data_IF_993517411409
#
_entry.id   IF_993517411409
#
_cell.length_a   1.000
_cell.length_b   1.000
_cell.length_c   1.000
_cell.angle_alpha   90.00
_cell.angle_beta   90.00
_cell.angle_gamma   90.00
#
_symmetry.space_group_name_H-M   'P 1'
#
loop_
_entity.id
_entity.type
_entity.pdbx_description
1 polymer ?
#
# COMPACT_ATOMS: atom_id res chain seq x y z
N UNK A 1 -7.30 11.98 -12.39
CA UNK A 1 -8.53 11.35 -12.48
C UNK A 1 -8.34 10.85 -10.89
N UNK A 2 -9.50 10.88 -10.59
CA UNK A 2 -9.26 10.24 -8.80
C UNK A 2 -9.68 8.80 -9.05
N UNK A 3 -8.92 8.11 -8.26
CA UNK A 3 -9.12 7.13 -8.56
C UNK A 3 -9.57 5.89 -7.03
N UNK A 4 -9.34 6.99 -5.82
CA UNK A 4 -10.06 6.59 -4.46
C UNK A 4 -10.59 7.83 -4.31
N UNK A 5 -11.63 7.65 -3.53
CA UNK A 5 -12.40 8.97 -3.23
C UNK A 5 -13.05 8.48 -1.71
N UNK A 6 -12.76 9.23 -0.21
CA UNK A 6 -13.16 9.08 0.68
C UNK A 6 -14.48 10.22 0.89
N UNK A 7 -15.34 9.93 1.39
CA UNK A 7 -16.66 10.74 1.40
C UNK A 7 -17.26 10.78 2.83
N UNK A 8 -16.56 11.33 3.99
CA UNK A 8 -17.14 11.74 5.54
C UNK A 8 -17.16 10.13 6.13
N UNK A 9 -15.86 9.48 5.56
CA UNK A 9 -15.69 8.54 6.39
C UNK A 9 -14.67 8.09 7.91
N UNK A 10 -15.47 7.68 8.86
CA UNK A 10 -15.03 7.23 10.07
C UNK A 10 -15.16 5.73 10.10
N UNK A 11 -14.53 6.03 11.41
CA UNK A 11 -14.11 4.18 11.77
C UNK A 11 -13.83 4.25 13.38
N UNK A 12 -14.33 3.12 14.03
CA UNK A 12 -14.61 3.26 15.42
C UNK A 12 -14.37 1.43 15.55
N UNK A 13 -13.73 1.00 16.27
CA UNK A 13 -13.60 -0.45 16.15
C UNK A 13 -14.71 -1.12 17.24
N UNK A 14 -15.41 -2.08 17.18
CA UNK A 14 -16.58 -2.92 17.14
C UNK A 14 -16.99 -3.06 18.39
N UNK A 15 -15.76 -2.94 19.37
CA UNK A 15 -15.81 -3.33 20.79
C UNK A 15 -15.52 -1.92 21.54
N UNK A 16 -15.59 -0.64 20.66
CA UNK A 16 -15.64 0.35 21.27
C UNK A 16 -16.18 1.09 21.67
N UNK A 17 -16.42 2.07 22.63
CA UNK A 17 -17.37 3.21 23.06
C UNK A 17 -18.14 3.62 21.68
N UNK A 18 -19.39 4.00 21.49
CA UNK A 18 -19.74 4.77 20.86
C UNK A 18 -19.23 6.41 20.33
N UNK A 19 -18.54 6.93 21.26
CA UNK A 19 -18.02 8.29 20.71
C UNK A 19 -16.45 8.00 20.67
N UNK A 20 -15.76 6.56 20.35
CA UNK A 20 -14.09 6.45 20.27
C UNK A 20 -14.37 5.93 19.03
N UNK A 21 -14.08 6.80 18.62
CA UNK A 21 -13.31 6.69 17.08
C UNK A 21 -11.71 7.10 16.90
N UNK A 22 -11.65 6.16 15.63
CA UNK A 22 -9.71 6.50 15.65
C UNK A 22 -9.85 7.46 14.91
N UNK A 23 -10.55 7.87 13.69
CA UNK A 23 -10.73 9.03 13.19
C UNK A 23 -12.14 9.18 12.57
N UNK A 24 -12.63 10.68 12.51
CA UNK A 24 -14.44 10.79 11.68
C UNK A 24 -14.37 11.92 10.99
N UNK A 25 -15.20 11.82 9.75
CA UNK A 25 -15.63 12.64 8.76
C UNK A 25 -14.07 12.76 7.56
N UNK A 26 -13.73 11.90 7.14
CA UNK A 26 -12.26 11.93 6.56
C UNK A 26 -13.45 11.98 5.40
N UNK A 27 -13.07 13.24 4.38
CA UNK A 27 -12.85 14.11 2.97
C UNK A 27 -11.41 13.83 2.58
N UNK A 28 -11.46 12.69 1.34
CA UNK A 28 -9.95 12.65 0.50
C UNK A 28 -9.69 12.41 -0.70
N UNK A 29 -9.36 12.88 -1.78
CA UNK A 29 -9.13 12.21 -2.63
C UNK A 29 -7.95 11.91 -3.68
N UNK A 30 -7.54 10.74 -4.08
CA UNK A 30 -6.89 10.22 -4.37
C UNK A 30 -6.47 9.83 -5.99
N UNK A 31 -5.20 10.72 -6.19
CA UNK A 31 -5.55 10.66 -8.15
C UNK A 31 -4.59 9.68 -8.75
N UNK A 32 -4.56 9.36 -9.67
CA UNK A 32 -3.04 8.53 -10.66
C UNK A 32 -2.31 9.53 -10.97
N UNK A 33 -1.24 9.34 -11.10
CA UNK A 33 0.34 9.66 -11.25
C UNK A 33 0.44 10.60 -9.90
N UNK A 34 0.10 9.54 -8.82
CA UNK A 34 0.26 10.90 -7.33
C UNK A 34 1.34 9.97 -6.79
N UNK A 35 1.74 10.90 -5.52
CA UNK A 35 2.44 10.01 -4.63
C UNK A 35 1.52 10.63 -3.07
N UNK A 36 0.64 9.97 -2.32
CA UNK A 36 0.64 10.36 -1.01
C UNK A 36 0.97 9.65 0.41
N UNK A 37 1.64 10.50 1.46
CA UNK A 37 1.71 9.98 2.11
C UNK A 37 0.75 10.33 3.51
N UNK A 38 0.87 9.13 4.07
CA UNK A 38 -0.34 9.14 4.84
C UNK A 38 0.55 9.17 6.58
N UNK A 39 0.53 10.51 6.65
CA UNK A 39 1.56 10.50 8.56
C UNK A 39 0.43 11.00 9.92
N UNK A 40 0.69 10.65 10.70
CA UNK A 40 0.34 10.90 11.85
C UNK A 40 1.42 10.03 13.12
N UNK A 41 0.83 10.30 14.55
CA UNK A 41 1.22 9.50 15.91
C UNK A 41 1.18 8.20 15.54
N UNK A 42 1.93 7.29 16.94
CA UNK A 42 1.68 5.94 16.70
C UNK A 42 0.49 5.84 17.41
N UNK A 43 -0.22 4.70 16.50
CA UNK A 43 -1.87 5.01 16.98
C UNK A 43 -2.68 5.84 16.98
N UNK A 44 -2.31 6.47 15.94
CA UNK A 44 -3.51 7.40 14.82
C UNK A 44 -3.85 6.93 14.32
N UNK A 45 -4.40 5.69 13.86
CA UNK A 45 -5.21 4.80 12.87
C UNK A 45 -4.77 4.50 11.37
N UNK A 46 -3.48 4.78 10.99
CA UNK A 46 -2.79 4.88 9.96
C UNK A 46 -2.76 3.32 9.39
N UNK A 47 -2.44 2.42 10.00
CA UNK A 47 -2.83 1.02 9.56
C UNK A 47 -4.17 0.75 9.17
N UNK A 48 -4.61 0.95 9.86
CA UNK A 48 -6.57 1.01 9.95
C UNK A 48 -6.66 1.34 8.95
N UNK A 49 -6.70 3.10 8.55
CA UNK A 49 -6.98 3.88 7.61
C UNK A 49 -6.92 3.12 6.27
N UNK A 50 -5.15 2.01 6.03
CA UNK A 50 -4.86 1.73 4.73
C UNK A 50 -5.55 0.49 4.98
N UNK A 51 -6.24 -0.39 6.02
CA UNK A 51 -7.16 -1.67 5.75
C UNK A 51 -8.55 -1.15 5.50
N UNK A 52 -8.87 -0.33 5.59
CA UNK A 52 -10.15 0.60 4.93
C UNK A 52 -9.81 0.53 3.18
N UNK A 53 -9.06 1.40 2.95
CA UNK A 53 -8.74 1.28 1.80
C UNK A 53 -8.48 0.16 0.88
N UNK A 54 -7.57 -0.83 1.54
CA UNK A 54 -7.83 -2.11 0.98
C UNK A 54 -9.01 -2.83 1.19
N UNK A 55 -9.95 -2.65 1.34
CA UNK A 55 -11.21 -3.59 1.99
C UNK A 55 -10.97 -4.38 2.71
N UNK A 56 -9.87 -4.63 3.31
CA UNK A 56 -9.70 -5.29 4.79
C UNK A 56 -10.75 -5.67 6.02
N UNK A 57 -10.90 -3.81 5.81
CA UNK A 57 -11.96 -3.65 6.98
C UNK A 57 -13.19 -2.72 6.37
N UNK A 58 -14.28 -2.13 6.81
CA UNK A 58 -15.56 -1.46 6.74
C UNK A 58 -15.47 -0.44 7.49
N UNK A 59 -15.38 0.51 6.73
CA UNK A 59 -15.74 2.16 7.64
C UNK A 59 -17.14 2.16 8.51
N UNK A 60 -17.11 2.54 9.67
CA UNK A 60 -18.43 2.58 10.49
C UNK A 60 -19.06 3.65 9.51
N UNK A 61 -18.78 5.03 9.32
CA UNK A 61 -20.05 5.65 8.88
C UNK A 61 -19.22 5.96 7.39
N UNK A 62 -19.68 6.64 6.50
CA UNK A 62 -19.46 6.99 5.11
C UNK A 62 -18.90 6.39 3.99
N UNK A 63 -18.59 6.63 3.02
CA UNK A 63 -18.13 5.61 2.12
C UNK A 63 -17.03 5.99 1.16
N UNK A 64 -16.66 4.98 0.96
CA UNK A 64 -14.90 4.66 -0.07
C UNK A 64 -15.35 4.65 -1.48
N UNK A 65 -14.92 4.87 -2.46
CA UNK A 65 -15.12 4.57 -3.46
C UNK A 65 -13.99 4.26 -4.43
N UNK A 66 -14.16 3.37 -5.43
CA UNK A 66 -12.64 2.86 -5.77
C UNK A 66 -13.31 3.20 -7.63
N UNK A 67 -12.81 3.80 -8.17
CA UNK A 67 -13.30 4.45 -9.59
C UNK A 67 -14.76 4.33 -9.66
N UNK A 68 -14.96 5.50 -8.69
CA UNK A 68 -16.34 5.75 -8.21
C UNK A 68 -17.60 5.05 -8.31
N UNK A 69 -16.78 3.65 -7.78
CA UNK A 69 -18.34 2.58 -7.01
C UNK A 69 -17.28 2.78 -5.66
N UNK A 70 -18.80 2.28 -4.93
CA UNK A 70 -18.35 1.72 -3.36
C UNK A 70 -17.66 0.67 -3.31
N UNK A 71 -16.49 0.96 -2.48
CA UNK A 71 -15.95 -0.83 -1.88
C UNK A 71 -16.76 -1.81 -1.43
N UNK A 72 -18.15 -1.51 -0.68
CA UNK A 72 -18.88 -2.74 -0.26
C UNK A 72 -19.86 -2.96 -1.57
N UNK A 73 -19.63 -2.31 -2.44
CA UNK A 73 -20.22 -3.51 -3.77
C UNK A 73 -19.75 -4.16 -4.36
N UNK A 74 -18.28 -3.98 -4.41
CA UNK A 74 -17.00 -4.92 -5.09
C UNK A 74 -17.16 -6.05 -4.78
N UNK A 75 -17.03 -6.83 -5.41
CA UNK A 75 -16.43 -8.08 -4.72
C UNK A 75 -14.61 -7.90 -4.30
N UNK A 76 -14.74 -7.86 -2.86
CA UNK A 76 -13.40 -7.43 -2.26
C UNK A 76 -11.99 -8.29 -2.66
N UNK A 77 -12.48 -9.80 -2.97
CA UNK A 77 -11.22 -10.37 -3.14
C UNK A 77 -10.71 -10.70 -4.37
N UNK A 78 -11.53 -10.00 -5.43
CA UNK A 78 -10.90 -9.62 -6.71
C UNK A 78 -10.13 -8.18 -6.83
N UNK A 79 -10.99 -7.07 -6.22
CA UNK A 79 -10.37 -5.99 -5.55
C UNK A 79 -9.06 -6.27 -5.00
N UNK A 80 -8.55 -6.98 -4.24
CA UNK A 80 -7.47 -7.15 -3.34
C UNK A 80 -6.65 -7.69 -4.31
N UNK A 81 -6.88 -8.70 -5.17
CA UNK A 81 -5.82 -9.68 -6.31
C UNK A 81 -5.25 -9.27 -7.50
N UNK A 82 -6.30 -8.03 -7.80
CA UNK A 82 -6.07 -7.45 -9.20
C UNK A 82 -5.89 -5.80 -9.26
N UNK A 83 -7.28 -5.11 -8.13
CA UNK A 83 -7.21 -3.85 -8.64
C UNK A 83 -5.87 -3.05 -7.74
N UNK A 84 -5.51 -3.33 -6.90
CA UNK A 84 -4.38 -2.68 -6.11
C UNK A 84 -3.57 -3.50 -5.74
N UNK A 85 -2.28 -2.95 -4.99
CA UNK A 85 -1.22 -4.05 -4.61
C UNK A 85 -0.26 -3.69 -3.19
N UNK A 86 -0.59 -4.20 -2.63
CA UNK A 86 -0.15 -3.99 -1.28
C UNK A 86 1.32 -4.34 -0.64
N UNK A 87 1.86 -3.47 -0.09
CA UNK A 87 3.24 -3.85 0.36
C UNK A 87 3.26 -3.33 1.69
N UNK A 88 3.86 -4.51 2.56
CA UNK A 88 3.72 -4.74 4.15
C UNK A 88 4.89 -4.47 4.67
N UNK A 89 5.06 -3.32 5.82
CA UNK A 89 6.48 -3.54 6.32
C UNK A 89 7.29 -4.87 6.77
N UNK A 90 6.54 -5.64 7.14
CA UNK A 90 6.91 -7.23 7.43
C UNK A 90 7.59 -8.09 6.02
N UNK A 91 7.02 -7.37 4.86
CA UNK A 91 7.17 -7.42 3.39
C UNK A 91 6.06 -8.63 3.38
N UNK A 92 5.96 -9.79 3.90
CA UNK A 92 4.71 -10.47 3.91
C UNK A 92 5.14 -11.66 2.14
N UNK A 93 6.49 -12.14 2.28
CA UNK A 93 7.17 -13.04 1.50
C UNK A 93 6.75 -14.41 2.07
N UNK A 94 6.91 -15.56 1.40
CA UNK A 94 6.97 -16.96 1.51
C UNK A 94 8.27 -17.38 1.71
N UNK A 95 9.38 -17.54 2.98
CA UNK A 95 10.38 -17.52 3.03
C UNK A 95 11.36 -18.60 2.25
N UNK A 96 10.20 -19.77 2.04
CA UNK A 96 10.97 -20.92 1.52
C UNK A 96 10.81 -21.29 0.37
N UNK A 97 10.13 -20.10 -0.45
CA UNK A 97 10.18 -19.67 -1.79
C UNK A 97 11.29 -18.91 -2.54
N UNK A 98 11.69 -18.59 -3.85
CA UNK A 98 12.26 -17.66 -4.26
C UNK A 98 11.75 -16.63 -4.81
N UNK A 99 11.96 -15.50 -4.72
CA UNK A 99 11.69 -13.89 -5.22
C UNK A 99 10.93 -14.24 -6.23
N UNK A 100 11.27 -15.16 -7.21
CA UNK A 100 10.81 -15.23 -8.91
C UNK A 100 9.06 -16.02 -8.61
N UNK A 101 9.16 -16.98 -7.23
CA UNK A 101 8.50 -17.94 -6.96
C UNK A 101 7.36 -17.17 -6.22
N UNK A 102 7.89 -16.29 -5.51
CA UNK A 102 6.84 -15.21 -4.30
C UNK A 102 6.15 -14.57 -5.46
N UNK A 103 6.43 -14.09 -6.77
CA UNK A 103 6.00 -12.93 -8.02
C UNK A 103 4.80 -13.99 -8.68
N UNK A 104 5.51 -15.09 -8.88
CA UNK A 104 4.50 -16.16 -9.68
C UNK A 104 3.41 -16.59 -8.65
N UNK A 105 3.25 -16.73 -7.59
CA UNK A 105 1.94 -17.07 -6.71
C UNK A 105 0.84 -16.31 -6.38
N UNK A 106 1.48 -14.99 -6.65
CA UNK A 106 0.42 -13.63 -6.92
C UNK A 106 0.16 -13.62 -8.26
N UNK A 107 0.78 -14.09 -9.25
CA UNK A 107 0.09 -13.90 -10.63
C UNK A 107 -0.81 -15.21 -11.02
N UNK A 108 -0.69 -16.21 -10.01
CA UNK A 108 -1.57 -17.43 -10.12
C UNK A 108 -2.91 -17.35 -9.02
N UNK A 109 -2.90 -16.51 -8.03
CA UNK A 109 -3.80 -16.11 -7.18
C UNK A 109 -4.97 -14.74 -7.80
N UNK A 110 -4.56 -14.05 -8.63
CA UNK A 110 -4.89 -13.09 -9.36
C UNK A 110 -6.00 -13.76 -10.50
N UNK A 111 -5.80 -15.23 -11.16
CA UNK A 111 -6.01 -15.74 -12.15
C UNK A 111 -5.17 -14.99 -13.56
N UNK A 112 -3.91 -14.59 -13.39
CA UNK A 112 -3.56 -13.78 -14.72
C UNK A 112 -3.08 -15.23 -15.78
N UNK A 113 -3.68 -14.91 -16.76
CA UNK A 113 -3.73 -16.48 -17.85
C UNK A 113 -2.39 -15.38 -18.69
N UNK A 114 -1.03 -16.41 -18.25
CA UNK A 114 -0.06 -15.68 -19.18
C UNK A 114 0.92 -17.19 -19.48
N UNK A 115 1.44 -16.88 -20.84
CA UNK A 115 2.68 -17.97 -21.42
C UNK A 115 3.82 -18.50 -20.65
N UNK A 116 4.57 -16.85 -20.18
CA UNK A 116 5.61 -17.43 -19.26
C UNK A 116 6.19 -16.46 -18.35
N UNK A 117 4.75 -17.13 -17.19
CA UNK A 117 4.99 -16.20 -15.81
C UNK A 117 6.69 -15.75 -15.54
N UNK A 118 7.44 -16.67 -15.40
CA UNK A 118 8.83 -16.67 -15.09
C UNK A 118 9.55 -15.52 -15.98
N UNK A 119 9.44 -15.50 -16.91
CA UNK A 119 9.91 -14.82 -17.94
C UNK A 119 9.42 -12.95 -17.29
N UNK A 120 7.87 -12.99 -16.82
CA UNK A 120 7.76 -11.46 -16.40
C UNK A 120 7.92 -11.39 -15.14
N UNK A 121 7.78 -12.33 -13.96
CA UNK A 121 8.48 -12.14 -12.51
C UNK A 121 9.90 -11.55 -12.96
N UNK A 122 11.03 -12.14 -13.70
CA UNK A 122 12.23 -11.54 -13.67
C UNK A 122 12.43 -10.03 -14.39
N UNK A 123 11.24 -9.69 -15.44
CA UNK A 123 10.98 -8.24 -15.74
C UNK A 123 10.46 -7.30 -14.54
N UNK A 124 9.55 -8.10 -14.06
CA UNK A 124 9.03 -7.50 -12.78
C UNK A 124 10.44 -6.44 -11.50
N UNK A 125 11.22 -8.10 -11.31
CA UNK A 125 12.49 -8.10 -10.86
C UNK A 125 13.32 -6.56 -10.84
N UNK A 126 14.07 -6.72 -12.47
CA UNK A 126 14.94 -6.21 -12.84
C UNK A 126 14.22 -4.56 -12.92
N UNK A 127 12.63 -4.35 -12.92
CA UNK A 127 12.18 -2.88 -12.61
C UNK A 127 12.09 -2.32 -11.21
N UNK A 128 12.65 -3.03 -10.24
CA UNK A 128 12.73 -2.54 -8.92
C UNK A 128 14.61 -2.75 -8.49
N UNK A 129 15.35 -3.12 -9.49
CA UNK A 129 16.97 -3.24 -9.13
C UNK A 129 17.12 -4.71 -9.18
N UNK A 130 16.68 -5.65 -8.99
CA UNK A 130 17.03 -6.73 -9.01
C UNK A 130 16.94 -7.41 -10.31
N UNK A 131 18.57 -8.04 -10.14
CA UNK A 131 18.76 -8.96 -11.22
C UNK A 131 18.26 -10.49 -11.02
N UNK A 132 18.23 -11.20 -12.26
CA UNK A 132 17.59 -12.76 -12.69
C UNK A 132 18.41 -13.74 -11.33
N UNK A 133 19.50 -13.51 -10.74
CA UNK A 133 20.42 -14.58 -10.39
C UNK A 133 19.93 -14.01 -8.60
N UNK A 134 19.66 -12.96 -8.47
CA UNK A 134 18.98 -12.99 -6.55
C UNK A 134 17.57 -13.31 -6.84
N UNK A 135 17.14 -12.97 -8.23
CA UNK A 135 15.42 -13.17 -8.43
C UNK A 135 15.18 -15.15 -8.48
N UNK A 136 16.07 -15.42 -8.28
CA UNK A 136 16.43 -17.34 -8.00
C UNK A 136 16.79 -17.52 -6.20
N UNK A 137 17.18 -16.70 -5.97
CA UNK A 137 17.32 -17.29 -4.78
C UNK A 137 16.20 -17.19 -3.65
N UNK A 138 16.35 -17.95 -2.49
CA UNK A 138 15.19 -17.91 -1.91
C UNK A 138 15.35 -17.21 -1.15
N UNK A 139 14.23 -15.97 -0.31
CA UNK A 139 13.60 -15.02 0.46
C UNK A 139 14.58 -14.89 1.49
N UNK A 140 15.34 -15.86 2.26
CA UNK A 140 15.81 -15.61 3.63
C UNK A 140 17.37 -15.38 2.98
N UNK A 141 18.25 -15.17 1.91
CA UNK A 141 19.07 -15.21 1.24
C UNK A 141 19.50 -14.05 0.84
N UNK A 142 18.31 -12.98 0.79
CA UNK A 142 18.07 -11.60 0.34
C UNK A 142 18.66 -10.66 1.39
N UNK A 143 18.97 -9.53 1.46
CA UNK A 143 18.98 -8.27 2.13
C UNK A 143 17.57 -7.51 2.96
N UNK A 144 17.84 -6.93 3.79
CA UNK A 144 16.06 -6.79 3.93
C UNK A 144 15.64 -5.25 2.99
N UNK A 145 16.30 -4.64 2.39
CA UNK A 145 16.30 -3.82 1.10
C UNK A 145 15.81 -4.74 -0.03
N UNK A 146 16.92 -6.03 -0.81
CA UNK A 146 15.89 -6.62 -1.45
C UNK A 146 14.91 -7.53 -1.20
N UNK A 147 14.61 -7.94 0.03
CA UNK A 147 13.61 -8.73 0.39
C UNK A 147 12.47 -7.37 0.27
N UNK A 148 12.61 -6.11 0.55
CA UNK A 148 11.05 -5.04 0.29
C UNK A 148 11.29 -4.83 -1.39
N UNK A 149 12.15 -4.75 -2.22
CA UNK A 149 12.21 -4.78 -3.91
C UNK A 149 11.09 -5.87 -4.28
N UNK A 150 11.74 -7.55 -3.73
CA UNK A 150 10.79 -8.56 -4.03
C UNK A 150 9.33 -8.28 -3.40
N UNK A 151 9.04 -7.52 -2.47
CA UNK A 151 7.24 -7.01 -2.07
C UNK A 151 6.76 -6.18 -3.11
N UNK A 152 7.97 -5.27 -3.60
CA UNK A 152 7.48 -4.19 -4.36
C UNK A 152 6.85 -5.13 -6.09
N UNK A 153 7.79 -5.67 -6.35
CA UNK A 153 7.71 -6.59 -7.15
C UNK A 153 6.37 -7.18 -7.43
N UNK A 154 6.17 -8.28 -6.47
CA UNK A 154 5.51 -8.86 -6.17
C UNK A 154 4.24 -7.99 -6.36
N UNK A 155 3.67 -7.03 -5.84
CA UNK A 155 2.56 -6.14 -5.52
C UNK A 155 2.15 -5.69 -7.07
N UNK A 156 3.19 -5.85 -7.92
CA UNK A 156 2.86 -5.08 -9.52
C UNK A 156 2.79 -6.46 -10.36
N UNK A 157 2.47 -7.41 -10.10
CA UNK A 157 2.52 -8.56 -10.56
C UNK A 157 1.31 -9.14 -11.18
N UNK A 158 -0.02 -7.90 -11.39
CA UNK A 158 -1.06 -8.28 -12.09
C UNK A 158 -1.39 -6.51 -12.39
N UNK A 159 -0.16 -5.79 -12.37
CA UNK A 159 -0.34 -4.40 -12.85
C UNK A 159 -1.32 -3.26 -12.42
N UNK A 160 -1.52 -3.31 -11.18
CA UNK A 160 -2.92 -2.73 -10.10
C UNK A 160 -2.43 -1.06 -10.67
N UNK A 161 -3.66 -0.34 -10.75
CA UNK A 161 -3.45 0.81 -10.72
C UNK A 161 -3.13 1.27 -9.00
N UNK A 162 -3.20 1.08 -8.37
CA UNK A 162 -3.53 1.93 -6.87
C UNK A 162 -2.15 0.67 -6.34
N UNK A 163 -1.45 1.09 -5.78
CA UNK A 163 -0.09 0.94 -4.19
C UNK A 163 -0.56 1.39 -3.51
N UNK A 164 -1.12 0.36 -2.33
CA UNK A 164 -0.92 0.57 -0.73
C UNK A 164 0.33 0.18 -0.18
N UNK A 165 1.63 1.03 0.48
CA UNK A 165 2.61 1.01 1.21
C UNK A 165 2.47 1.06 3.12
N UNK A 166 2.47 0.10 3.81
CA UNK A 166 2.36 0.75 4.99
C UNK A 166 4.04 -0.07 5.61
N UNK A 167 4.96 1.60 5.98
CA UNK A 167 5.77 1.79 5.88
C UNK A 167 7.13 1.27 5.57
N UNK A 168 7.42 1.22 4.30
CA UNK A 168 7.63 0.62 3.17
C UNK A 168 9.36 0.39 3.32
N UNK A 169 9.48 1.45 4.20
CA UNK A 169 11.15 1.86 4.24
C UNK A 169 11.51 1.85 6.15
N UNK A 170 10.94 1.56 6.96
CA UNK A 170 10.82 1.62 8.22
C UNK A 170 11.73 0.87 9.05
N UNK A 171 12.24 -0.02 8.07
CA UNK A 171 13.31 -0.95 8.67
C UNK A 171 14.63 -1.12 7.95
N UNK A 172 14.75 0.37 7.19
CA UNK A 172 15.28 0.39 6.04
C UNK A 172 16.27 0.94 6.62
N UNK A 173 17.99 1.45 6.05
CA UNK A 173 18.82 2.57 5.99
C UNK A 173 18.60 3.21 5.16
N UNK A 174 19.24 4.75 5.38
CA UNK A 174 18.50 6.26 4.39
C UNK A 174 19.09 5.52 3.10
N UNK A 175 20.21 5.20 2.49
CA UNK A 175 20.31 5.16 1.24
C UNK A 175 18.99 3.76 0.40
N UNK A 176 19.06 2.55 0.96
CA UNK A 176 18.14 2.06 0.51
C UNK A 176 16.67 2.88 0.51
N UNK A 177 16.57 3.54 1.82
CA UNK A 177 15.34 4.33 1.81
C UNK A 177 14.74 5.03 0.20
N UNK A 178 15.61 6.09 0.27
CA UNK A 178 16.03 6.62 -1.04
C UNK A 178 15.58 6.27 -1.77
N UNK A 179 16.29 4.86 -2.90
CA UNK A 179 16.12 3.86 -3.59
C UNK A 179 14.75 3.29 -3.60
N UNK A 180 14.17 3.09 -2.59
CA UNK A 180 13.04 2.48 -2.40
C UNK A 180 12.01 3.58 -3.13
N UNK A 181 12.37 4.63 -2.37
CA UNK A 181 11.07 6.01 -3.03
C UNK A 181 11.42 6.65 -4.29
N UNK A 182 12.37 6.05 -4.78
CA UNK A 182 12.89 6.38 -6.50
C UNK A 182 11.95 5.18 -7.17
N UNK A 183 11.99 4.01 -6.66
CA UNK A 183 10.90 3.10 -7.39
C UNK A 183 9.03 3.46 -7.46
N UNK A 184 8.44 3.70 -6.30
CA UNK A 184 7.35 4.74 -5.91
C UNK A 184 7.23 5.64 -6.84
N UNK A 185 8.48 6.61 -6.61
CA UNK A 185 8.31 7.81 -8.03
C UNK A 185 8.03 7.28 -9.32
N UNK A 186 8.87 6.30 -9.84
CA UNK A 186 8.94 5.92 -11.23
C UNK A 186 7.91 5.02 -11.46
N UNK A 187 7.11 4.68 -10.96
CA UNK A 187 5.46 3.99 -10.61
C UNK A 187 4.21 4.89 -10.73
N UNK A 188 4.54 6.21 -9.99
CA UNK A 188 3.75 7.45 -10.19
C UNK A 188 3.48 8.07 -11.53
N UNK A 189 5.30 8.02 -12.26
CA UNK A 189 4.87 8.42 -12.98
C UNK A 189 4.82 7.77 -14.24
N UNK A 190 4.62 6.45 -14.08
CA UNK A 190 3.87 5.52 -14.79
C UNK A 190 2.39 5.57 -15.45
N UNK A 191 1.50 6.49 -14.25
CA UNK A 191 0.30 6.81 -14.27
C UNK A 191 -0.18 5.97 -13.11
N UNK A 192 0.84 5.14 -12.35
CA UNK A 192 -0.02 4.45 -10.90
C UNK A 192 -0.13 5.78 -9.76
N UNK A 193 -1.48 5.72 -9.38
CA UNK A 193 -1.71 6.41 -7.89
C UNK A 193 -0.87 5.62 -6.27
N UNK A 194 0.40 6.41 -5.55
CA UNK A 194 0.61 5.74 -4.68
C UNK A 194 0.34 6.14 -3.41
N UNK A 195 -0.34 5.35 -2.47
CA UNK A 195 -0.22 5.91 -1.03
C UNK A 195 0.62 4.88 -0.35
N UNK A 196 1.46 5.89 0.69
CA UNK A 196 2.66 5.26 1.60
C UNK A 196 2.41 5.99 2.86
N UNK A 197 1.97 4.96 3.80
CA UNK A 197 1.79 5.18 5.40
C UNK A 197 3.35 5.19 5.70
N UNK A 198 3.36 6.40 6.80
CA UNK A 198 5.09 6.50 7.07
C UNK A 198 5.17 7.47 8.58
N UNK A 199 5.86 7.13 8.98
CA UNK A 199 6.52 7.99 10.00
C UNK A 199 7.94 8.56 9.72
N UNK A 200 8.56 8.20 8.73
CA UNK A 200 9.74 8.82 8.43
C UNK A 200 9.37 10.49 7.72
N UNK A 201 10.04 11.68 7.92
CA UNK A 201 9.76 12.63 7.19
C UNK A 201 10.41 12.62 5.67
N UNK A 202 11.48 11.74 5.78
CA UNK A 202 12.04 12.19 4.48
C UNK A 202 10.83 11.46 3.41
N UNK A 203 10.00 10.58 3.64
CA UNK A 203 9.31 9.74 2.76
C UNK A 203 8.52 10.79 2.52
N UNK A 204 7.67 11.79 3.76
CA UNK A 204 6.86 11.95 3.43
C UNK A 204 7.21 13.64 2.42
N UNK A 205 8.08 14.17 2.54
CA UNK A 205 8.65 15.31 1.93
C UNK A 205 8.96 15.14 0.65
N UNK A 206 9.28 13.40 0.37
CA UNK A 206 8.91 12.89 -0.96
C UNK A 206 7.78 12.94 -1.70
N UNK A 207 6.95 12.86 -0.85
CA UNK A 207 5.85 12.73 -1.88
C UNK A 207 5.02 14.17 -2.72
N UNK A 208 3.89 14.15 -3.28
CA UNK A 208 3.61 15.07 -3.85
C UNK A 208 2.68 15.53 -2.92
N UNK A 209 1.77 14.90 -2.01
CA UNK A 209 0.72 15.05 -1.22
C UNK A 209 1.09 14.60 0.21
N UNK A 210 0.58 14.87 1.25
CA UNK A 210 0.67 14.72 2.60
C UNK A 210 -0.30 14.98 3.47
N UNK A 211 -0.81 13.82 3.96
CA UNK A 211 -2.55 13.72 4.63
C UNK A 211 -2.03 13.65 6.17
N UNK A 212 -2.02 14.54 7.13
CA UNK A 212 -1.64 14.43 8.82
C UNK A 212 -2.87 13.71 9.10
N UNK A 213 -2.91 12.82 9.46
CA UNK A 213 -4.01 11.89 10.14
C UNK A 213 -4.79 12.13 11.49
N UNK A 214 -3.70 12.88 12.06
CA UNK A 214 -3.81 13.48 13.17
C UNK A 214 -5.26 14.79 13.61
N UNK A 215 -5.50 15.82 12.06
CA UNK A 215 -6.05 16.27 12.06
C UNK A 215 -7.46 15.70 12.26
N UNK A 216 -7.83 14.66 11.73
CA UNK A 216 -8.99 14.08 11.57
C UNK A 216 -9.62 12.86 13.14
N UNK A 217 -8.99 13.45 13.82
CA UNK A 217 -8.63 12.91 15.63
C UNK A 217 -9.86 14.11 16.11
N UNK A 218 -10.66 13.63 17.02
CA UNK A 218 -11.91 14.48 17.69
C UNK A 218 -10.29 14.93 18.69
N UNK A 219 -11.15 16.43 18.70
CA UNK A 219 -9.84 17.27 19.93
C UNK A 219 -10.46 16.89 20.82
N UNK A 220 -10.18 16.12 21.78
CA UNK A 220 -10.40 16.24 23.06
C UNK A 220 -11.22 17.51 23.95
N UNK A 221 -12.31 17.71 23.78
CA UNK A 221 -13.04 18.93 24.24
C UNK A 221 -12.10 18.75 26.13
N UNK A 222 -11.23 19.48 26.12
CA UNK A 222 -11.02 19.79 27.73
C UNK A 222 -12.17 20.65 27.96
N UNK A 223 -13.12 19.80 28.87
CA UNK A 223 -13.42 20.30 30.28
C UNK A 223 -12.79 21.15 30.87
N UNK A 224 -12.89 22.13 30.92
CA UNK A 224 -12.55 23.41 31.93
C UNK A 224 -13.18 22.70 33.12
#
# INVERSE_FOLDING_TARGET
>A
MDILELKEVSYRYKDAKEDEFVFRNINYNFSLGKIYAIKGKSGSGKTTLLSLLSGLETCSDGTILFEGVDLKKLNLDYYRSNQIGIVFQSFNLLPHLSAIENIILSMDISGMKMSNKKQEAIKLLEKVGLDKEKGERRILKLSGGEQQRVAIARSLSYNPKLILADEPTGNLDKETEKEIMQIFRTLAREGKCVILVTHSKNVADGADFVMNLDDFKRKKCRND
#
